data_IF_374851660826
#
_entry.id   IF_374851660826
#
_cell.length_a   1.000
_cell.length_b   1.000
_cell.length_c   1.000
_cell.angle_alpha   90.00
_cell.angle_beta   90.00
_cell.angle_gamma   90.00
#
_symmetry.space_group_name_H-M   'P 1'
#
loop_
_entity.id
_entity.type
_entity.pdbx_description
1 polymer ?
#
# COMPACT_ATOMS: atom_id res chain seq x y z
N UNK A 1 8.45 -10.85 6.25
CA UNK A 1 10.07 -10.49 5.31
C UNK A 1 9.78 -8.97 4.48
N UNK A 2 8.53 -8.58 4.03
CA UNK A 2 8.12 -7.79 3.07
C UNK A 2 8.30 -6.01 3.66
N UNK A 3 8.34 -5.69 5.38
CA UNK A 3 8.75 -4.46 5.83
C UNK A 3 10.14 -3.70 6.06
N UNK A 4 10.56 -5.25 5.74
CA UNK A 4 12.39 -4.73 6.08
C UNK A 4 13.35 -4.33 4.46
N UNK A 5 12.78 -4.04 3.33
CA UNK A 5 13.57 -3.65 2.21
C UNK A 5 13.30 -2.23 1.67
N UNK A 6 12.28 -1.60 2.84
CA UNK A 6 11.35 0.32 2.15
C UNK A 6 12.07 0.89 2.80
N UNK A 7 12.19 0.73 4.48
CA UNK A 7 12.67 1.74 5.19
C UNK A 7 13.74 1.05 6.20
N UNK A 8 14.76 1.63 5.54
CA UNK A 8 15.82 0.84 6.58
C UNK A 8 16.18 2.71 7.88
N UNK A 9 14.78 2.98 7.95
CA UNK A 9 14.63 4.41 8.80
C UNK A 9 13.83 4.66 9.72
N UNK A 10 13.02 2.95 9.96
CA UNK A 10 12.10 3.57 11.27
C UNK A 10 12.45 2.37 12.21
N UNK A 11 12.96 3.29 13.23
CA UNK A 11 14.07 2.83 14.72
C UNK A 11 12.92 2.58 15.11
N UNK A 12 11.32 3.13 15.14
CA UNK A 12 10.62 3.66 16.44
C UNK A 12 9.06 3.43 15.87
N UNK A 13 8.08 2.72 16.43
CA UNK A 13 6.76 2.77 16.12
C UNK A 13 6.19 3.86 15.50
N UNK A 14 6.92 4.68 16.86
CA UNK A 14 6.24 6.38 16.52
C UNK A 14 7.21 7.29 14.60
N UNK A 15 8.25 6.89 14.64
CA UNK A 15 8.73 6.85 13.18
C UNK A 15 7.98 6.86 12.17
N UNK A 16 6.95 4.44 12.13
CA UNK A 16 5.94 4.39 11.12
C UNK A 16 4.81 5.33 11.35
N UNK A 17 4.33 6.47 12.50
CA UNK A 17 2.86 6.59 12.50
C UNK A 17 3.26 7.96 12.22
N UNK A 18 3.43 8.21 11.09
CA UNK A 18 3.40 9.51 9.79
C UNK A 18 2.16 9.48 8.52
N UNK A 19 1.29 10.39 8.66
CA UNK A 19 0.50 9.98 7.34
C UNK A 19 1.33 9.90 6.12
N UNK A 20 2.39 10.17 5.55
CA UNK A 20 3.14 9.95 4.64
C UNK A 20 3.45 8.38 4.29
N UNK A 21 3.39 7.74 5.34
CA UNK A 21 3.71 6.46 5.13
C UNK A 21 2.44 5.60 5.17
N UNK A 22 1.33 5.90 5.22
CA UNK A 22 0.29 5.54 5.04
C UNK A 22 0.12 4.37 3.77
N UNK A 23 0.39 4.65 2.47
CA UNK A 23 0.11 4.23 1.14
C UNK A 23 1.30 3.02 1.91
N UNK A 24 2.23 2.98 2.47
CA UNK A 24 3.18 1.56 2.86
C UNK A 24 2.49 1.03 3.92
N UNK A 25 1.56 1.34 4.85
CA UNK A 25 1.44 0.86 5.63
C UNK A 25 -0.01 -0.22 5.30
N UNK A 26 -0.78 0.48 4.10
CA UNK A 26 -1.51 -0.16 3.73
C UNK A 26 -1.30 -1.63 2.64
N UNK A 27 -0.33 -1.00 1.81
CA UNK A 27 0.40 -1.90 1.18
C UNK A 27 1.46 -3.34 2.36
N UNK A 28 1.88 -3.37 3.10
CA UNK A 28 1.92 -4.26 3.97
C UNK A 28 0.96 -4.82 4.18
N UNK A 29 -0.35 -4.15 5.00
CA UNK A 29 -1.71 -4.84 5.51
C UNK A 29 -2.22 -6.01 3.92
N UNK A 30 -1.55 -5.51 3.21
CA UNK A 30 -2.25 -6.06 2.20
C UNK A 30 -1.48 -7.91 1.82
N UNK A 31 0.03 -7.16 2.06
CA UNK A 31 0.58 -8.53 1.68
C UNK A 31 0.50 -9.49 3.12
N UNK A 32 0.03 -9.05 4.20
CA UNK A 32 0.01 -9.72 5.47
C UNK A 32 -1.33 -10.53 5.22
N UNK A 33 -2.60 -9.99 4.58
CA UNK A 33 -3.74 -10.53 4.33
C UNK A 33 -3.79 -11.23 3.33
N UNK A 34 -2.87 -11.55 2.64
CA UNK A 34 -2.87 -12.86 1.53
C UNK A 34 -3.62 -11.76 0.69
N UNK A 35 -3.46 -10.84 0.23
CA UNK A 35 -4.15 -9.87 -0.78
C UNK A 35 -3.57 -10.57 -2.19
N UNK A 36 -4.37 -11.46 -3.09
CA UNK A 36 -4.30 -12.11 -3.95
C UNK A 36 -4.83 -11.03 -5.56
N UNK A 37 -3.66 -11.07 -6.32
CA UNK A 37 -4.10 -10.05 -7.69
C UNK A 37 -4.82 -10.29 -8.68
N UNK A 38 -5.07 -11.65 -8.85
CA UNK A 38 -5.53 -12.28 -9.58
C UNK A 38 -6.73 -12.19 -9.72
N UNK A 39 -6.97 -12.82 -8.51
CA UNK A 39 -8.71 -13.23 -7.59
C UNK A 39 -9.11 -11.53 -7.06
N UNK A 40 -8.47 -10.68 -7.09
CA UNK A 40 -8.59 -9.24 -5.76
C UNK A 40 -9.07 -9.46 -4.85
N UNK A 41 -9.22 -11.10 -4.72
CA UNK A 41 -9.88 -11.47 -2.86
C UNK A 41 -8.63 -11.44 -1.88
N UNK A 42 -9.11 -11.21 -0.69
CA UNK A 42 -8.21 -11.36 0.10
C UNK A 42 -8.09 -12.84 0.78
N UNK A 43 -7.39 -13.65 1.04
CA UNK A 43 -7.09 -14.95 1.76
C UNK A 43 -7.67 -14.96 3.41
N UNK A 44 -7.60 -13.85 3.62
CA UNK A 44 -8.38 -13.23 4.92
C UNK A 44 -8.88 -11.83 5.19
N UNK A 45 -10.07 -11.44 4.85
CA UNK A 45 -10.72 -10.38 4.60
C UNK A 45 -11.04 -9.63 5.83
N UNK A 46 -10.96 -10.34 7.00
CA UNK A 46 -11.02 -9.86 8.49
C UNK A 46 -9.74 -9.54 8.97
N UNK A 47 -8.84 -10.25 8.51
CA UNK A 47 -7.56 -9.58 8.81
C UNK A 47 -7.06 -7.95 8.48
N UNK A 48 -7.64 -8.10 7.16
CA UNK A 48 -6.83 -6.55 6.38
C UNK A 48 -7.76 -5.56 7.05
N UNK A 49 -9.07 -6.22 7.21
CA UNK A 49 -10.06 -4.85 8.45
C UNK A 49 -9.47 -5.23 9.73
N UNK A 50 -9.29 -6.11 10.24
CA UNK A 50 -8.49 -6.19 11.62
C UNK A 50 -7.01 -5.29 11.74
N UNK A 51 -6.51 -4.90 10.82
CA UNK A 51 -4.91 -4.42 10.75
C UNK A 51 -5.41 -2.89 10.87
N UNK A 52 -7.15 -2.44 10.10
CA UNK A 52 -6.90 -0.48 9.83
C UNK A 52 -7.27 -0.37 11.80
N UNK A 53 -8.51 -1.50 12.27
CA UNK A 53 -8.39 -1.13 13.49
C UNK A 53 -7.07 -1.24 14.78
N UNK A 54 -6.28 -2.08 14.35
CA UNK A 54 -5.33 -1.98 15.46
C UNK A 54 -4.59 -0.92 15.00
N UNK A 55 -4.12 -0.53 13.72
CA UNK A 55 -3.57 0.98 13.56
C UNK A 55 -4.16 2.11 14.28
N UNK A 56 -5.45 1.96 14.42
CA UNK A 56 -5.85 3.13 14.35
C UNK A 56 -5.76 3.60 15.74
N UNK A 57 -6.13 1.97 16.39
CA UNK A 57 -5.62 1.71 18.38
C UNK A 57 -4.17 2.44 18.14
N UNK A 58 -3.41 2.05 17.97
CA UNK A 58 -1.77 2.36 18.05
C UNK A 58 -1.53 3.78 17.91
N UNK A 59 -2.29 4.32 17.09
CA UNK A 59 -1.97 6.08 16.83
C UNK A 59 -3.48 6.66 17.64
N UNK A 60 -3.93 6.14 18.59
CA UNK A 60 -4.50 6.58 19.99
C UNK A 60 -3.62 6.22 20.90
N UNK A 61 -2.68 5.39 20.97
CA UNK A 61 -2.05 4.90 21.82
C UNK A 61 -0.98 6.21 21.80
N UNK A 62 -0.13 5.72 21.01
CA UNK A 62 0.33 6.62 20.61
C UNK A 62 0.16 8.56 21.29
N UNK A 63 -0.62 8.81 20.86
CA UNK A 63 -1.44 10.12 20.60
C UNK A 63 -1.66 10.44 22.25
N UNK A 64 -2.26 9.24 23.20
CA UNK A 64 -2.38 9.28 24.63
C UNK A 64 -0.78 9.49 25.28
N UNK A 65 0.30 9.10 25.15
CA UNK A 65 1.95 8.71 25.10
C UNK A 65 1.99 10.34 24.84
N UNK A 66 2.46 10.90 23.74
CA UNK A 66 2.60 12.47 23.37
C UNK A 66 2.02 13.22 24.50
N UNK A 67 0.35 13.17 24.63
CA UNK A 67 -0.02 13.88 25.18
C UNK A 67 -0.03 14.18 27.13
N UNK A 68 0.16 12.68 27.25
CA UNK A 68 0.72 12.26 28.96
C UNK A 68 2.35 12.78 29.18
N UNK A 69 2.96 13.44 28.27
CA UNK A 69 4.22 14.00 28.51
C UNK A 69 5.23 12.29 29.12
N UNK A 70 4.71 11.20 28.63
CA UNK A 70 5.33 9.83 28.75
C UNK A 70 6.63 9.87 28.78
N UNK A 71 7.59 10.00 29.57
CA UNK A 71 9.41 9.57 28.93
C UNK A 71 9.19 7.98 28.65
N UNK A 72 9.63 7.97 26.94
CA UNK A 72 9.96 6.68 26.50
C UNK A 72 11.09 6.73 26.13
N UNK A 73 12.10 5.79 26.80
CA UNK A 73 13.39 6.05 26.05
C UNK A 73 13.71 5.61 25.02
N UNK A 74 14.84 6.04 24.88
CA UNK A 74 15.40 6.06 23.35
C UNK A 74 14.04 7.11 22.57
N UNK A 75 13.41 8.03 22.70
CA UNK A 75 12.30 8.94 22.13
C UNK A 75 12.68 10.58 22.85
N UNK A 76 13.05 10.93 21.89
CA UNK A 76 12.43 12.62 22.24
C UNK A 76 12.06 13.47 21.28
N UNK A 77 11.36 14.41 21.44
CA UNK A 77 9.99 14.87 20.54
C UNK A 77 10.88 16.24 20.66
N UNK A 78 11.43 17.22 19.83
CA UNK A 78 11.48 18.27 19.44
C UNK A 78 10.58 18.84 19.36
N UNK A 79 9.38 18.26 18.10
CA UNK A 79 8.20 19.57 18.01
C UNK A 79 6.77 18.31 18.59
N UNK A 80 6.78 18.66 19.77
CA UNK A 80 5.65 17.66 20.42
C UNK A 80 4.46 17.99 19.44
N UNK A 81 3.92 19.57 19.39
CA UNK A 81 3.07 19.86 18.63
C UNK A 81 2.27 19.01 17.33
N UNK A 82 3.37 19.38 16.27
CA UNK A 82 3.76 18.37 15.15
C UNK A 82 2.94 17.24 15.43
N UNK A 83 4.02 16.37 16.10
CA UNK A 83 4.23 14.99 16.04
C UNK A 83 2.84 14.51 16.66
N UNK A 84 2.00 15.40 17.42
CA UNK A 84 0.22 14.90 18.07
C UNK A 84 -0.54 15.49 16.61
N UNK A 85 0.34 16.38 15.71
CA UNK A 85 -0.91 16.65 14.28
C UNK A 85 -0.32 15.28 13.65
N UNK A 86 0.65 15.10 13.12
CA UNK A 86 0.63 13.82 12.50
C UNK A 86 0.45 12.52 12.61
N UNK A 87 0.27 12.46 14.10
CA UNK A 87 -0.72 11.00 14.50
C UNK A 87 -2.05 11.02 14.18
N UNK A 88 -2.60 12.11 14.70
CA UNK A 88 -4.44 12.40 13.88
C UNK A 88 -4.68 12.52 12.72
N UNK A 89 -3.60 13.20 12.14
CA UNK A 89 -3.60 12.94 10.45
C UNK A 89 -3.55 11.78 10.42
N UNK A 90 -2.90 11.09 10.91
CA UNK A 90 -2.20 9.21 9.96
C UNK A 90 -4.36 8.54 11.05
N UNK A 91 -4.03 8.98 11.59
CA UNK A 91 -5.30 7.90 12.97
C UNK A 91 -6.57 9.10 11.47
N UNK A 92 -7.36 9.78 10.87
CA UNK A 92 -7.76 10.34 10.14
C UNK A 92 -8.08 9.73 9.06
N UNK A 93 -6.67 9.77 8.21
CA UNK A 93 -6.84 8.61 7.21
C UNK A 93 -7.09 7.56 7.13
N UNK A 94 -6.69 6.86 8.24
CA UNK A 94 -7.21 4.85 8.43
C UNK A 94 -8.03 4.89 8.69
N UNK A 95 -9.16 5.86 9.22
CA UNK A 95 -10.48 5.82 9.52
C UNK A 95 -11.48 6.20 8.38
N UNK A 96 -10.98 7.36 7.73
CA UNK A 96 -11.60 7.69 6.44
C UNK A 96 -11.16 6.86 4.98
N UNK A 97 -10.01 6.55 4.64
CA UNK A 97 -9.64 5.49 3.76
C UNK A 97 -9.25 4.41 3.60
N UNK A 98 -8.72 3.88 5.13
CA UNK A 98 -8.55 2.31 4.85
C UNK A 98 -9.92 1.37 4.18
N UNK A 99 -10.43 1.43 3.99
CA UNK A 99 -11.32 0.01 3.54
C UNK A 99 -11.47 0.68 2.06
N UNK A 100 -11.69 1.98 1.71
CA UNK A 100 -11.79 2.40 0.26
C UNK A 100 -10.04 2.42 0.24
N UNK A 101 -9.05 2.43 0.07
CA UNK A 101 -7.78 1.88 -0.17
C UNK A 101 -7.35 0.85 -0.37
N UNK A 102 -8.15 -0.19 0.59
CA UNK A 102 -8.23 -1.47 0.14
C UNK A 102 -8.57 -2.22 -0.83
N UNK A 103 -10.01 -1.47 -1.37
CA UNK A 103 -10.84 -1.71 -2.32
C UNK A 103 -10.41 -1.27 -3.30
N UNK A 104 -10.09 0.30 -3.65
CA UNK A 104 -9.92 1.10 -4.85
C UNK A 104 -8.59 0.71 -5.38
N UNK A 105 -7.32 0.73 -4.47
CA UNK A 105 -5.85 -0.26 -4.90
C UNK A 105 -5.86 -1.24 -5.54
N UNK A 106 -6.79 -1.97 -5.48
CA UNK A 106 -7.40 -2.96 -5.93
C UNK A 106 -7.85 -2.99 -7.50
N UNK A 107 -8.58 -1.94 -7.53
CA UNK A 107 -8.72 -1.39 -9.34
C UNK A 107 -7.56 -0.73 -9.71
N UNK A 108 -7.14 0.46 -8.91
CA UNK A 108 -5.76 0.41 -9.75
C UNK A 108 -4.62 -0.05 -10.16
N UNK A 109 -4.58 -1.35 -9.18
CA UNK A 109 -3.48 -2.40 -9.35
C UNK A 109 -4.09 -3.66 -10.71
N UNK A 110 -5.45 -3.23 -10.83
CA UNK A 110 -5.83 -3.80 -12.27
C UNK A 110 -5.48 -3.14 -13.47
N UNK A 111 -5.70 -2.13 -13.15
CA UNK A 111 -5.48 -1.13 -14.11
C UNK A 111 -3.95 -0.81 -14.49
N UNK A 112 -3.12 -1.15 -13.57
CA UNK A 112 -1.70 -0.82 -13.90
C UNK A 112 -1.02 -2.29 -14.58
N UNK A 113 -1.60 -3.59 -13.77
CA UNK A 113 -0.65 -5.12 -14.34
C UNK A 113 -1.17 -5.19 -15.51
N UNK A 114 -2.73 -4.85 -16.19
CA UNK A 114 -3.41 -4.33 -17.57
C UNK A 114 -2.32 -3.84 -17.91
N UNK A 115 -1.69 -2.73 -17.63
CA UNK A 115 -0.84 -1.48 -18.20
C UNK A 115 0.51 -2.36 -18.44
N UNK A 116 0.84 -3.40 -17.92
CA UNK A 116 2.51 -3.70 -18.03
C UNK A 116 2.15 -4.76 -18.12
N UNK A 117 1.15 -5.54 -18.42
CA UNK A 117 1.05 -6.53 -19.79
C UNK A 117 1.64 -5.65 -20.98
N UNK A 118 2.70 -5.59 -21.77
CA UNK A 118 2.48 -5.36 -23.06
C UNK A 118 1.42 -6.58 -23.56
N UNK A 119 0.51 -5.59 -24.01
CA UNK A 119 -0.66 -6.94 -25.09
C UNK A 119 0.46 -6.92 -25.96
N UNK A 120 1.02 -7.79 -26.42
CA UNK A 120 1.33 -8.47 -27.33
C UNK A 120 0.40 -8.63 -28.46
N UNK A 121 -0.32 -7.52 -28.95
CA UNK A 121 -1.21 -7.53 -29.99
C UNK A 121 -0.70 -8.50 -30.89
N UNK A 122 -1.19 -9.51 -31.26
CA UNK A 122 -1.13 -10.75 -32.11
C UNK A 122 -1.37 -10.28 -33.37
N UNK A 123 -1.20 -8.83 -33.33
CA UNK A 123 -1.51 -8.18 -34.27
C UNK A 123 -0.10 -8.53 -35.42
N UNK A 124 0.71 -7.96 -34.32
CA UNK A 124 2.23 -8.62 -35.05
C UNK A 124 2.46 -9.85 -35.75
N UNK A 125 1.76 -11.21 -35.43
CA UNK A 125 1.58 -12.47 -36.37
C UNK A 125 0.77 -12.20 -37.58
N UNK A 126 -0.75 -11.36 -37.34
CA UNK A 126 -1.57 -11.56 -38.13
C UNK A 126 -1.04 -10.81 -39.69
N UNK A 127 0.07 -9.46 -38.70
CA UNK A 127 1.11 -8.63 -39.87
C UNK A 127 1.61 -9.54 -40.64
N UNK A 128 2.81 -10.17 -40.04
CA UNK A 128 3.92 -11.44 -40.47
C UNK A 128 3.30 -12.22 -41.32
N UNK A 129 2.34 -13.09 -41.00
CA UNK A 129 1.36 -13.56 -41.83
C UNK A 129 0.95 -12.99 -43.03
N UNK A 130 0.45 -11.46 -43.33
CA UNK A 130 -0.06 -10.83 -44.43
C UNK A 130 1.38 -10.57 -45.05
N UNK A 131 2.48 -9.98 -44.66
CA UNK A 131 3.24 -9.99 -45.05
C UNK A 131 4.15 -11.19 -46.47
N UNK A 132 3.84 -12.25 -45.64
CA UNK A 132 4.67 -13.34 -46.11
C UNK A 132 3.75 -13.90 -46.63
N UNK A 133 2.16 -13.97 -47.40
CA UNK A 133 2.02 -13.86 -47.92
C UNK A 133 1.65 -13.02 -49.51
N UNK A 134 1.90 -12.05 -49.54
CA UNK A 134 2.18 -10.61 -50.53
C UNK A 134 3.54 -10.91 -51.31
N UNK A 135 4.91 -11.74 -50.24
CA UNK A 135 5.98 -11.99 -50.84
C UNK A 135 5.78 -13.42 -51.53
N UNK A 136 5.18 -14.51 -51.20
CA UNK A 136 5.13 -15.81 -51.91
C UNK A 136 4.15 -15.41 -53.33
N UNK A 137 3.72 -14.68 -53.43
CA UNK A 137 2.66 -13.71 -54.20
C UNK A 137 3.47 -13.73 -55.50
N UNK A 138 4.79 -12.80 -55.60
CA UNK A 138 5.86 -12.71 -56.52
C UNK A 138 6.50 -12.96 -56.67
N UNK A 139 6.58 -14.62 -57.15
CA UNK A 139 7.31 -15.14 -58.13
C UNK A 139 6.62 -15.83 -59.00
#
# INVERSE_FOLDING_TARGET
MALKSIENKITTIFDALKPELFSSLVSAAKIISGFDIETKCFKAPSLALHMGTNLKILCDVALKVVIENKNIPNITWDDKQGKKMEIKELSKLISGHWCNELSSLALKNLKEKQWGKPTELSLTSDISALQTYCNNMIV
#
